data_IF_536544670237
#
_entry.id   IF_536544670237
#
_cell.length_a   1.000
_cell.length_b   1.000
_cell.length_c   1.000
_cell.angle_alpha   90.00
_cell.angle_beta   90.00
_cell.angle_gamma   90.00
#
_symmetry.space_group_name_H-M   'P 1'
#
loop_
_entity.id
_entity.type
_entity.pdbx_description
1 polymer ?
#
# COMPACT_ATOMS: atom_id res chain seq x y z
N UNK A 1 12.31 0.42 27.39
CA UNK A 1 11.64 1.53 26.88
C UNK A 1 11.16 1.60 25.86
N UNK A 2 11.79 0.89 24.17
CA UNK A 2 11.08 0.59 23.02
C UNK A 2 10.48 -0.46 23.06
N UNK A 3 10.74 -2.13 24.11
CA UNK A 3 10.03 -3.48 24.00
C UNK A 3 8.63 -3.16 24.49
N UNK A 4 8.54 -1.68 25.50
CA UNK A 4 7.21 -1.69 26.25
C UNK A 4 6.08 -1.34 25.24
N UNK A 5 6.43 -0.89 24.15
CA UNK A 5 5.67 0.07 23.30
C UNK A 5 5.23 -1.02 21.75
N UNK A 6 6.50 -2.04 21.81
CA UNK A 6 5.78 -3.22 20.52
C UNK A 6 4.52 -3.91 20.63
N UNK A 7 3.63 -3.50 19.86
CA UNK A 7 2.13 -3.69 19.91
C UNK A 7 1.97 -4.55 18.95
N UNK A 8 2.04 -6.32 19.91
CA UNK A 8 2.09 -7.26 18.30
C UNK A 8 0.67 -7.62 18.14
N UNK A 9 -0.49 -6.92 18.20
CA UNK A 9 -1.47 -6.56 17.60
C UNK A 9 -1.16 -5.94 16.38
N UNK A 10 -1.38 -5.48 16.74
CA UNK A 10 -0.78 -4.00 15.25
C UNK A 10 -0.18 -4.32 14.55
N UNK A 11 1.45 -4.91 15.34
CA UNK A 11 1.77 -5.88 13.86
C UNK A 11 1.51 -6.54 13.32
N UNK A 12 0.45 -7.93 13.88
CA UNK A 12 -0.14 -8.58 13.11
C UNK A 12 -1.36 -8.34 11.97
N UNK A 13 -2.13 -7.17 12.65
CA UNK A 13 -2.94 -6.67 11.99
C UNK A 13 -2.85 -6.09 10.83
N UNK A 14 -1.53 -5.49 10.94
CA UNK A 14 -0.89 -4.72 9.50
C UNK A 14 -0.17 -5.69 8.52
N UNK A 15 0.28 -6.71 8.99
CA UNK A 15 0.79 -7.90 8.54
C UNK A 15 -0.40 -8.69 7.39
N UNK A 16 -1.82 -8.64 8.30
CA UNK A 16 -2.23 -9.00 7.58
C UNK A 16 -3.55 -7.98 6.17
N UNK A 17 -3.19 -6.83 6.51
CA UNK A 17 -3.90 -5.90 5.86
C UNK A 17 -2.94 -5.34 4.51
N UNK A 18 -1.55 -5.68 4.74
CA UNK A 18 -0.48 -5.45 3.76
C UNK A 18 -0.63 -6.43 2.66
N UNK A 19 -1.12 -7.76 3.11
CA UNK A 19 -0.90 -9.02 2.83
C UNK A 19 -2.32 -8.95 1.65
N UNK A 20 -3.71 -8.16 2.56
CA UNK A 20 -4.84 -8.00 1.09
C UNK A 20 -4.62 -7.26 0.73
N UNK A 21 -4.40 -5.70 0.74
CA UNK A 21 -3.54 -4.94 -0.40
C UNK A 21 -3.24 -5.22 -1.10
N UNK A 22 -1.82 -6.12 -0.71
CA UNK A 22 -1.17 -6.14 -2.03
C UNK A 22 -1.54 -7.68 -3.30
N UNK A 23 -2.61 -8.63 -2.69
CA UNK A 23 -3.55 -9.58 -3.32
C UNK A 23 -4.07 -8.49 -3.93
N UNK A 24 -4.85 -7.43 -3.52
CA UNK A 24 -5.64 -6.15 -4.45
C UNK A 24 -5.07 -6.13 -5.76
N UNK A 25 -4.08 -5.08 -5.29
CA UNK A 25 -2.80 -4.13 -6.36
C UNK A 25 -2.59 -6.05 -7.65
N UNK A 26 -2.05 -7.17 -6.82
CA UNK A 26 -1.41 -8.31 -7.66
C UNK A 26 -2.73 -8.20 -8.60
N UNK A 27 -4.07 -8.76 -8.44
CA UNK A 27 -5.46 -9.09 -9.43
C UNK A 27 -5.47 -8.04 -10.26
N UNK A 28 -5.42 -6.62 -9.80
CA UNK A 28 -5.82 -5.68 -10.72
C UNK A 28 -4.57 -5.60 -11.61
N UNK A 29 -3.89 -5.41 -11.65
CA UNK A 29 -1.77 -5.04 -12.16
C UNK A 29 -1.29 -6.60 -12.68
N UNK A 30 -2.52 -7.71 -13.03
CA UNK A 30 -2.32 -8.73 -13.82
C UNK A 30 -1.89 -9.04 -15.25
N UNK A 31 -2.87 -8.48 -15.73
CA UNK A 31 -2.36 -8.36 -17.45
C UNK A 31 -1.25 -7.27 -17.71
N UNK A 32 -0.80 -6.07 -16.96
CA UNK A 32 0.27 -5.55 -16.52
C UNK A 32 1.79 -6.20 -16.69
N UNK A 33 1.69 -6.92 -15.47
CA UNK A 33 2.67 -7.90 -14.71
C UNK A 33 2.90 -8.76 -16.16
N UNK A 34 1.90 -9.85 -16.21
CA UNK A 34 1.61 -10.44 -17.17
C UNK A 34 2.66 -10.25 -18.85
N UNK A 35 2.63 -9.18 -19.05
CA UNK A 35 3.13 -8.19 -20.21
C UNK A 35 4.72 -8.08 -20.19
N UNK A 36 5.04 -7.79 -18.68
CA UNK A 36 6.33 -7.55 -18.85
C UNK A 36 7.19 -8.50 -17.99
N UNK A 37 6.72 -10.03 -17.67
CA UNK A 37 6.77 -11.10 -16.93
C UNK A 37 7.39 -11.12 -15.95
N UNK A 38 6.58 -10.34 -15.30
CA UNK A 38 6.88 -10.17 -13.25
C UNK A 38 6.06 -11.31 -12.72
N UNK A 39 6.42 -11.38 -11.43
CA UNK A 39 5.60 -12.20 -10.56
C UNK A 39 4.73 -12.26 -9.71
N UNK A 40 3.38 -12.38 -10.55
CA UNK A 40 2.58 -12.07 -9.70
C UNK A 40 1.89 -13.12 -8.65
N UNK A 41 0.92 -12.79 -7.78
CA UNK A 41 0.26 -13.60 -6.87
C UNK A 41 -1.24 -14.33 -7.35
N UNK A 42 -1.43 -13.49 -8.75
CA UNK A 42 -2.53 -14.44 -9.34
C UNK A 42 -2.47 -15.54 -9.94
N UNK A 43 -0.82 -15.70 -10.58
CA UNK A 43 -0.65 -16.95 -10.69
C UNK A 43 -0.85 -18.17 -10.05
N UNK A 44 -0.67 -17.68 -8.84
CA UNK A 44 -0.87 -18.83 -7.78
C UNK A 44 -2.07 -19.33 -7.06
N UNK A 45 -2.56 -18.03 -7.27
CA UNK A 45 -4.17 -18.12 -6.32
C UNK A 45 -5.09 -17.86 -7.42
N UNK A 46 -4.64 -17.28 -8.97
CA UNK A 46 -5.77 -17.47 -9.64
C UNK A 46 -7.03 -16.50 -9.23
N UNK A 47 -8.05 -16.95 -9.55
CA UNK A 47 -9.72 -16.38 -9.61
C UNK A 47 -10.00 -16.01 -8.12
N UNK A 48 -9.30 -16.91 -7.23
CA UNK A 48 -9.43 -16.80 -5.66
C UNK A 48 -8.82 -15.71 -4.92
N UNK A 49 -7.56 -15.18 -5.52
CA UNK A 49 -7.05 -13.92 -4.84
C UNK A 49 -7.67 -13.38 -4.39
N UNK A 50 -9.11 -12.43 -4.85
CA UNK A 50 -9.77 -11.15 -4.14
C UNK A 50 -10.44 -11.85 -3.11
N UNK A 51 -11.07 -12.89 -3.20
CA UNK A 51 -11.74 -13.89 -1.86
C UNK A 51 -10.46 -13.97 -0.84
N UNK A 52 -9.60 -14.22 -0.99
CA UNK A 52 -8.17 -14.28 -0.16
C UNK A 52 -7.79 -13.06 0.52
N UNK A 53 -7.94 -12.10 -0.69
CA UNK A 53 -7.64 -10.44 -0.17
C UNK A 53 -9.01 -9.92 0.79
N UNK A 54 -10.02 -10.44 0.52
CA UNK A 54 -11.01 -10.01 1.32
C UNK A 54 -11.17 -10.46 3.32
N UNK A 55 -10.80 -11.81 2.67
CA UNK A 55 -10.44 -12.41 4.35
C UNK A 55 -9.17 -12.06 4.96
N UNK A 56 -8.30 -11.79 4.87
CA UNK A 56 -7.18 -11.08 5.27
C UNK A 56 -7.42 -9.65 5.83
N UNK A 57 -8.29 -9.07 4.95
CA UNK A 57 -8.80 -7.69 5.25
C UNK A 57 -9.72 -7.92 6.47
N UNK A 58 -10.92 -8.59 6.63
CA UNK A 58 -11.49 -8.56 7.58
C UNK A 58 -10.74 -9.48 8.66
N UNK A 59 -9.98 -10.13 8.76
CA UNK A 59 -9.39 -10.60 10.07
C UNK A 59 -8.35 -9.51 10.34
N UNK A 60 -7.88 -8.50 9.43
CA UNK A 60 -6.98 -6.95 9.91
C UNK A 60 -7.86 -6.25 10.50
N UNK A 61 -9.07 -5.88 9.73
CA UNK A 61 -9.99 -5.31 10.65
C UNK A 61 -10.24 -5.58 12.33
N UNK A 62 -10.36 -6.70 11.82
CA UNK A 62 -10.95 -7.43 13.49
C UNK A 62 -10.07 -6.91 14.70
N UNK A 63 -8.76 -7.04 14.19
CA UNK A 63 -8.03 -7.06 15.25
C UNK A 63 -7.49 -5.41 15.55
N UNK A 64 -7.69 -4.48 14.49
CA UNK A 64 -7.42 -3.17 14.85
C UNK A 64 -7.79 -1.99 13.72
N UNK A 65 -9.20 -2.12 13.94
CA UNK A 65 -10.23 -1.57 13.02
C UNK A 65 -9.90 -0.01 12.57
N UNK A 66 -9.34 0.97 13.31
CA UNK A 66 -9.50 2.13 12.63
C UNK A 66 -8.10 2.40 11.91
N UNK A 67 -6.63 1.48 12.44
CA UNK A 67 -5.50 1.55 11.66
C UNK A 67 -6.27 1.07 10.45
N UNK A 68 -6.43 -0.65 10.16
CA UNK A 68 -6.42 -1.54 9.20
C UNK A 68 -7.24 -0.42 8.31
N UNK A 69 -8.35 0.03 8.47
CA UNK A 69 -9.55 0.43 7.83
C UNK A 69 -8.37 2.01 7.23
N UNK A 70 -8.14 2.70 7.89
CA UNK A 70 -7.73 4.30 7.46
C UNK A 70 -6.46 3.90 6.29
N UNK A 71 -5.64 2.59 6.69
CA UNK A 71 -4.41 1.97 5.90
C UNK A 71 -4.90 1.67 4.58
N UNK A 72 -6.28 0.80 4.83
CA UNK A 72 -6.59 0.67 3.21
C UNK A 72 -7.59 1.53 2.34
N UNK A 73 -8.27 2.58 2.92
CA UNK A 73 -8.59 3.74 2.38
C UNK A 73 -7.66 4.40 1.85
N UNK A 74 -6.40 4.74 2.51
CA UNK A 74 -5.25 5.35 2.33
C UNK A 74 -4.60 4.59 0.78
N UNK A 75 -4.26 3.09 0.85
CA UNK A 75 -3.42 2.98 0.03
C UNK A 75 -4.94 2.81 -1.46
N UNK A 76 -5.91 2.99 -1.17
CA UNK A 76 -7.11 3.34 -2.13
C UNK A 76 -6.74 4.36 -2.50
N UNK A 77 -7.10 5.55 -2.00
CA UNK A 77 -6.68 6.81 -2.25
C UNK A 77 -5.27 7.17 -3.34
N UNK A 78 -4.12 6.77 -2.69
CA UNK A 78 -3.04 7.27 -2.76
C UNK A 78 -2.93 6.19 -4.69
N UNK A 79 -3.66 4.91 -4.69
CA UNK A 79 -3.39 4.27 -5.90
C UNK A 79 -4.26 5.06 -7.10
N UNK A 80 -5.52 6.20 -6.85
CA UNK A 80 -6.41 6.44 -7.81
C UNK A 80 -5.34 7.76 -8.61
N UNK A 81 -4.14 7.62 -8.01
CA UNK A 81 -3.14 9.41 -8.39
C UNK A 81 -2.59 9.29 -9.28
N UNK A 82 -2.73 7.90 -10.42
CA UNK A 82 -1.80 7.64 -11.33
C UNK A 82 -3.11 8.42 -12.73
N UNK A 83 -4.36 8.66 -12.28
CA UNK A 83 -5.45 8.81 -12.96
C UNK A 83 -6.37 10.17 -12.70
N UNK A 84 -5.81 10.88 -12.11
CA UNK A 84 -6.31 11.91 -11.32
C UNK A 84 -7.54 12.48 -12.20
N UNK A 85 -7.60 12.51 -13.87
CA UNK A 85 -9.08 12.91 -14.79
C UNK A 85 -9.53 12.14 -14.92
N UNK A 86 -9.20 11.07 -15.39
CA UNK A 86 -10.40 9.86 -15.76
C UNK A 86 -11.33 9.13 -15.07
N UNK A 87 -12.24 8.64 -15.63
CA UNK A 87 -13.39 8.15 -14.89
C UNK A 87 -13.34 6.96 -14.66
N UNK A 88 -13.41 6.57 -13.67
CA UNK A 88 -13.47 5.14 -13.00
C UNK A 88 -15.14 4.51 -13.18
N UNK A 89 -15.17 3.48 -13.21
CA UNK A 89 -16.55 2.27 -12.98
C UNK A 89 -17.74 2.97 -12.06
N UNK A 90 -17.37 4.13 -10.85
CA UNK A 90 -18.08 4.68 -10.24
C UNK A 90 -18.86 5.95 -10.62
N UNK A 91 -18.15 6.10 -12.18
CA UNK A 91 -18.71 7.47 -12.52
C UNK A 91 -17.85 8.91 -12.15
N UNK A 92 -17.12 8.77 -10.83
CA UNK A 92 -16.13 9.48 -10.54
C UNK A 92 -14.73 9.66 -10.81
N UNK A 93 -14.44 10.94 -11.13
CA UNK A 93 -12.52 10.94 -11.24
C UNK A 93 -11.39 10.35 -10.08
N UNK A 94 -10.67 10.37 -10.44
CA UNK A 94 -9.34 9.54 -9.58
C UNK A 94 -9.40 10.73 -8.66
N UNK A 95 -9.38 12.02 -8.39
CA UNK A 95 -9.40 12.95 -7.39
C UNK A 95 -10.71 13.07 -6.01
N UNK A 96 -12.01 13.10 -7.01
CA UNK A 96 -13.29 12.40 -6.55
C UNK A 96 -13.49 11.42 -5.25
N UNK A 97 -12.59 9.95 -6.01
CA UNK A 97 -12.42 9.05 -5.04
C UNK A 97 -11.48 9.23 -4.04
N UNK A 98 -10.25 9.54 -4.10
CA UNK A 98 -9.31 9.86 -3.26
C UNK A 98 -9.77 10.54 -2.19
N UNK A 99 -10.88 12.35 -2.53
CA UNK A 99 -11.00 12.80 -1.48
C UNK A 99 -12.08 11.93 -0.53
N UNK A 100 -13.27 11.16 -1.26
CA UNK A 100 -14.17 10.68 -0.60
C UNK A 100 -13.24 9.91 0.80
N UNK A 101 -12.10 8.88 -0.18
CA UNK A 101 -11.49 7.76 0.81
C UNK A 101 -10.75 8.56 1.58
N UNK A 102 -10.57 9.73 1.85
CA UNK A 102 -9.53 10.52 2.75
C UNK A 102 -11.18 11.17 4.08
N UNK A 103 -12.29 11.58 3.30
CA UNK A 103 -13.37 11.88 4.32
C UNK A 103 -13.86 10.79 5.47
N UNK A 104 -13.84 9.26 4.30
CA UNK A 104 -14.39 8.72 4.91
C UNK A 104 -13.68 8.00 5.74
N UNK A 105 -12.23 7.69 5.85
CA UNK A 105 -11.62 7.52 6.90
C UNK A 105 -10.95 8.43 8.00
N UNK A 106 -11.24 10.09 7.68
CA UNK A 106 -11.33 10.78 8.92
C UNK A 106 -12.39 10.42 9.53
N UNK A 107 -13.76 10.21 8.63
CA UNK A 107 -15.18 10.18 9.48
C UNK A 107 -15.18 8.76 10.38
N UNK A 108 -14.50 7.58 10.07
CA UNK A 108 -14.60 6.10 10.74
C UNK A 108 -13.55 6.26 11.48
N UNK A 109 -12.14 6.35 11.71
CA UNK A 109 -10.94 6.17 12.05
C UNK A 109 -10.46 7.19 12.94
N UNK A 110 -11.05 8.67 12.73
CA UNK A 110 -10.48 9.89 13.31
C UNK A 110 -9.44 10.39 12.05
N UNK A 111 -8.99 11.34 12.33
CA UNK A 111 -7.85 12.24 11.60
C UNK A 111 -6.91 11.68 12.14
N UNK A 112 -6.53 11.46 13.23
CA UNK A 112 -4.98 10.85 13.62
C UNK A 112 -4.47 9.84 12.60
N UNK A 113 -5.29 8.58 12.79
CA UNK A 113 -5.42 7.08 11.89
C UNK A 113 -5.18 7.97 10.03
N UNK A 114 -6.02 8.70 9.80
CA UNK A 114 -5.95 8.64 8.30
C UNK A 114 -4.78 9.25 7.67
N UNK A 115 -4.65 10.76 8.33
CA UNK A 115 -3.09 11.16 8.36
C UNK A 115 -2.21 10.61 8.48
N UNK A 116 -1.95 9.53 9.71
CA UNK A 116 -0.69 8.62 9.66
C UNK A 116 -1.02 7.79 8.27
N UNK A 117 -1.62 7.10 8.27
CA UNK A 117 -1.92 5.94 7.53
C UNK A 117 -1.96 6.84 5.74
N UNK A 118 -2.66 7.87 5.35
CA UNK A 118 -2.12 8.13 4.22
C UNK A 118 -0.64 8.62 4.13
N UNK A 119 0.14 9.55 4.81
CA UNK A 119 1.48 9.64 4.60
C UNK A 119 2.10 8.54 4.49
N UNK A 120 2.01 7.75 5.17
CA UNK A 120 2.50 6.24 5.59
C UNK A 120 2.82 5.53 4.19
N UNK A 121 1.44 5.22 3.59
CA UNK A 121 1.34 4.55 2.71
C UNK A 121 1.94 5.43 1.36
N UNK A 122 1.97 6.54 1.57
CA UNK A 122 2.41 7.73 0.17
C UNK A 122 3.89 7.61 0.14
N UNK A 123 4.74 7.31 1.43
CA UNK A 123 5.59 7.19 1.34
C UNK A 123 6.40 5.68 0.44
N UNK A 124 5.88 4.76 1.28
CA UNK A 124 5.64 3.10 0.41
C UNK A 124 5.43 2.90 -1.17
N UNK A 125 4.21 4.02 -1.40
CA UNK A 125 3.96 3.72 -2.96
C UNK A 125 5.18 4.65 -3.45
N UNK A 126 5.58 6.08 -3.07
CA UNK A 126 6.62 6.36 -3.80
C UNK A 126 8.72 5.86 -3.64
N UNK A 127 8.47 5.04 -2.65
CA UNK A 127 9.43 4.14 -2.73
C UNK A 127 9.80 2.55 -3.65
N UNK A 128 8.50 2.29 -3.61
CA UNK A 128 8.25 1.18 -4.85
C UNK A 128 8.64 1.81 -6.03
N UNK A 129 7.60 2.87 -6.50
CA UNK A 129 8.02 3.75 -7.68
C UNK A 129 9.44 4.03 -8.23
N UNK A 130 10.16 4.49 -7.17
CA UNK A 130 11.31 4.69 -7.13
C UNK A 130 12.70 3.22 -7.57
N UNK A 131 12.08 2.26 -6.79
CA UNK A 131 12.46 0.70 -6.86
C UNK A 131 12.33 0.73 -8.47
N UNK A 132 10.91 0.59 -8.28
CA UNK A 132 10.69 -0.11 -10.48
C UNK A 132 10.82 1.02 -11.05
N UNK A 133 11.14 2.32 -11.03
CA UNK A 133 11.07 2.77 -11.97
C UNK A 133 11.84 2.59 -13.48
N UNK A 134 13.05 1.99 -13.44
CA UNK A 134 13.24 1.24 -14.39
C UNK A 134 13.14 0.44 -15.31
N UNK A 135 12.18 -0.52 -14.79
CA UNK A 135 10.86 -1.53 -15.33
C UNK A 135 9.84 -0.96 -15.88
N UNK A 136 9.40 0.34 -15.08
CA UNK A 136 8.07 0.71 -15.78
C UNK A 136 8.20 1.76 -16.94
N UNK A 137 9.84 2.04 -17.21
CA UNK A 137 10.15 3.01 -18.44
C UNK A 137 9.77 2.57 -19.55
N UNK A 138 10.38 0.44 -19.26
CA UNK A 138 9.70 -0.02 -20.62
C UNK A 138 8.60 -0.45 -20.58
N UNK A 139 7.87 -0.22 -19.80
CA UNK A 139 6.25 -0.60 -20.20
C UNK A 139 5.17 1.00 -20.03
N UNK A 140 5.90 1.50 -20.27
CA UNK A 140 5.02 3.45 -20.68
C UNK A 140 4.18 3.15 -19.66
N UNK A 141 4.45 3.32 -18.33
CA UNK A 141 3.86 3.48 -17.12
C UNK A 141 4.35 4.62 -16.66
N UNK A 142 3.36 5.29 -15.81
CA UNK A 142 3.42 6.97 -15.26
C UNK A 142 3.56 6.57 -13.73
N UNK A 143 4.53 6.38 -13.25
CA UNK A 143 5.10 6.05 -12.18
C UNK A 143 5.42 7.75 -11.36
N UNK A 144 5.23 7.92 -10.47
CA UNK A 144 5.78 9.08 -9.57
C UNK A 144 7.19 9.57 -10.27
N UNK A 145 8.22 8.50 -9.66
CA UNK A 145 9.35 8.65 -10.29
C UNK A 145 9.38 9.01 -11.41
N UNK A 146 8.62 8.52 -12.79
CA UNK A 146 8.77 9.59 -13.94
C UNK A 146 8.39 10.86 -13.86
N UNK A 147 7.16 10.99 -12.93
CA UNK A 147 6.74 12.34 -12.76
C UNK A 147 7.67 13.11 -12.24
N UNK A 148 8.29 13.15 -11.24
CA UNK A 148 8.77 13.92 -10.47
C UNK A 148 10.40 13.61 -10.43
N UNK A 149 11.20 12.94 -10.88
CA UNK A 149 12.44 12.40 -10.35
C UNK A 149 12.27 11.68 -9.43
N UNK A 150 13.35 10.54 -9.23
CA UNK A 150 13.55 9.43 -8.36
C UNK A 150 14.28 10.17 -6.92
N UNK A 151 14.94 11.46 -7.27
CA UNK A 151 15.21 12.14 -6.12
C UNK A 151 14.45 12.89 -5.36
N UNK A 152 13.17 13.29 -6.44
CA UNK A 152 11.96 14.29 -5.64
C UNK A 152 11.30 13.02 -4.86
N UNK A 153 10.70 12.22 -4.97
CA UNK A 153 10.34 11.00 -4.89
C UNK A 153 10.36 10.44 -3.78
N UNK A 154 12.22 10.18 -3.57
CA UNK A 154 12.21 9.86 -2.42
C UNK A 154 12.10 10.68 -1.53
N UNK A 155 13.19 11.92 -1.08
CA UNK A 155 12.22 12.91 -0.66
C UNK A 155 11.60 13.39 0.21
N UNK A 156 10.62 13.05 -0.81
CA UNK A 156 9.14 13.42 -0.62
C UNK A 156 8.55 11.97 0.82
N UNK A 157 9.04 10.67 -0.12
CA UNK A 157 8.73 9.70 0.87
C UNK A 157 9.34 9.58 2.26
N UNK A 158 10.59 10.63 2.66
CA UNK A 158 11.59 10.47 3.93
C UNK A 158 10.43 11.40 4.55
N UNK A 159 10.09 12.54 4.40
CA UNK A 159 9.34 13.96 4.24
C UNK A 159 7.80 13.06 4.82
N UNK A 160 7.13 12.15 3.99
CA UNK A 160 6.19 11.71 4.35
C UNK A 160 5.92 10.44 5.84
N UNK A 161 7.22 9.94 5.70
CA UNK A 161 7.42 9.15 6.49
C UNK A 161 7.74 10.27 7.99
N UNK A 162 8.73 11.21 8.28
CA UNK A 162 8.72 11.61 9.01
C UNK A 162 7.60 12.05 9.65
N UNK A 163 6.37 12.60 8.88
CA UNK A 163 5.03 13.04 9.46
C UNK A 163 4.37 12.24 9.98
N UNK A 164 4.33 10.70 9.29
CA UNK A 164 3.66 9.60 9.33
C UNK A 164 4.24 9.40 11.26
N UNK A 165 5.36 9.29 11.41
CA UNK A 165 6.11 8.89 12.71
C UNK A 165 5.55 10.22 14.07
N UNK A 166 5.62 11.64 13.78
CA UNK A 166 5.61 12.83 14.03
C UNK A 166 4.03 12.55 14.48
N UNK A 167 2.89 12.47 13.67
CA UNK A 167 1.29 12.15 14.07
C UNK A 167 0.93 10.95 14.89
N UNK A 168 1.66 9.63 14.66
CA UNK A 168 1.60 8.20 15.32
C UNK A 168 2.91 7.28 15.36
N UNK A 169 3.18 8.34 16.50
CA UNK A 169 4.36 7.78 17.38
C UNK A 169 4.67 6.60 17.78
N UNK A 170 3.61 6.02 18.70
CA UNK A 170 3.41 4.42 19.29
C UNK A 170 2.85 3.51 18.17
N UNK A 171 1.95 4.24 17.01
CA UNK A 171 1.97 2.89 15.83
C UNK A 171 3.31 3.01 14.76
N UNK A 172 3.90 4.03 15.05
CA UNK A 172 4.63 4.25 13.61
C UNK A 172 5.47 2.67 13.59
N UNK A 173 6.21 2.35 14.95
CA UNK A 173 7.79 1.25 14.64
C UNK A 173 6.59 -0.42 14.84
N UNK A 174 5.45 -0.69 15.20
CA UNK A 174 4.75 -1.43 14.95
C UNK A 174 4.46 -1.66 13.78
N UNK A 175 4.32 -0.64 12.59
CA UNK A 175 3.18 -0.52 11.17
C UNK A 175 4.75 -0.66 10.26
N UNK A 176 5.72 -0.20 10.53
CA UNK A 176 7.11 0.04 9.87
C UNK A 176 7.52 -1.80 9.97
N UNK A 177 7.86 -2.13 10.97
CA UNK A 177 8.08 -3.43 10.67
C UNK A 177 7.34 -4.37 10.48
N UNK A 178 6.14 -4.20 10.34
CA UNK A 178 5.00 -5.32 9.69
C UNK A 178 5.26 -5.03 7.81
N UNK A 179 5.33 -4.02 7.94
CA UNK A 179 5.50 -3.11 6.23
C UNK A 179 7.47 -4.38 5.58
N UNK A 180 7.77 -3.79 6.25
CA UNK A 180 9.53 -3.66 5.98
C UNK A 180 9.26 -5.82 5.93
N UNK A 181 8.74 -6.48 7.25
CA UNK A 181 8.68 -7.61 7.37
C UNK A 181 8.01 -8.44 6.21
N UNK A 182 6.96 -7.95 5.47
CA UNK A 182 6.15 -8.33 4.82
C UNK A 182 6.67 -8.20 3.42
N UNK A 183 7.22 -6.78 3.51
CA UNK A 183 7.95 -6.71 1.49
C UNK A 183 9.29 -7.86 1.49
N UNK A 184 10.20 -8.10 2.94
CA UNK A 184 11.26 -8.30 2.18
C UNK A 184 10.73 -10.29 2.23
N UNK A 185 9.65 -10.46 2.88
CA UNK A 185 8.97 -11.90 2.75
C UNK A 185 8.52 -11.98 0.91
N UNK A 186 7.90 -11.12 0.66
CA UNK A 186 7.63 -11.08 -1.00
C UNK A 186 8.31 -11.25 -1.53
N UNK A 187 9.29 -10.10 -1.29
CA UNK A 187 10.79 -10.10 -2.05
C UNK A 187 11.35 -11.39 -2.57
N UNK A 188 11.83 -12.12 -0.95
CA UNK A 188 12.01 -13.45 -1.15
C UNK A 188 11.57 -14.54 -1.42
N UNK A 189 10.01 -14.87 -1.52
CA UNK A 189 8.92 -15.94 -2.22
C UNK A 189 8.80 -15.33 -3.69
N UNK A 190 9.07 -14.13 -4.26
CA UNK A 190 9.34 -13.77 -5.80
C UNK A 190 10.66 -14.00 -6.43
N UNK A 191 11.82 -13.84 -5.29
CA UNK A 191 12.87 -14.42 -6.00
C UNK A 191 13.09 -16.16 -6.19
N UNK A 192 12.39 -16.92 -5.38
CA UNK A 192 12.40 -18.31 -5.65
C UNK A 192 11.52 -18.49 -6.68
N UNK A 193 10.96 -17.87 -7.08
CA UNK A 193 10.06 -18.60 -8.46
C UNK A 193 10.92 -18.12 -9.51
N UNK A 194 11.98 -16.95 -9.72
CA UNK A 194 12.78 -17.04 -11.01
C UNK A 194 13.21 -17.98 -11.11
N UNK A 195 13.88 -18.99 -10.22
CA UNK A 195 14.53 -20.19 -10.73
C UNK A 195 13.64 -21.53 -10.26
N UNK A 196 12.38 -21.84 -10.85
CA UNK A 196 11.44 -22.84 -10.81
C UNK A 196 11.27 -22.88 -11.94
#
# INVERSE_FOLDING_TARGET
>A
MWLETFDFVTFVSVVLCAAAIKMADDFLDYDQDKAVGSNNLTVVLGKGLPIYAMLMLGLAINLNPPLCLALFLASYGIGMFHDLKSCFPSKLTGLQECVISLLLGIGLCGWKHMIFAFTFMLAIQLIDDCIDARTDQLSGYRNFAHCFGCVESYMLAVLSLLISWRVGESLFLPVLSAAIIFYVSLVWFQRGRKYA
#
